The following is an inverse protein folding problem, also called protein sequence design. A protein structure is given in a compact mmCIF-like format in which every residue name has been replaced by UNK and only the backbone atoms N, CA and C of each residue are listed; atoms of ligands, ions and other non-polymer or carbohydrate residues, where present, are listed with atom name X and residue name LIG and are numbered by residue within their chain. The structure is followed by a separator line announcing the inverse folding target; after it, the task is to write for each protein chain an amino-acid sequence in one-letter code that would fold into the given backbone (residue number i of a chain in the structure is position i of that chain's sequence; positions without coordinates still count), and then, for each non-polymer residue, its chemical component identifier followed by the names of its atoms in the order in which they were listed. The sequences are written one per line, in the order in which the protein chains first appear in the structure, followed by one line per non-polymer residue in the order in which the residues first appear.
data_IF_506816208597
#
_entry.id   IF_506816208597
#
_cell.length_a   1.000
_cell.length_b   1.000
_cell.length_c   1.000
_cell.angle_alpha   90.00
_cell.angle_beta   90.00
_cell.angle_gamma   90.00
#
_symmetry.space_group_name_H-M   'P 1'
#
loop_
_entity.id
_entity.type
_entity.pdbx_description
1 polymer ?
#
# COMPACT_ATOMS: atom_id res chain seq x y z
N UNK A 1 -1.83 -18.66 5.64
CA UNK A 1 -2.09 -17.77 5.37
C UNK A 1 -1.58 -17.46 4.01
N UNK A 2 -0.47 -17.01 3.98
CA UNK A 2 0.34 -16.79 2.99
C UNK A 2 0.68 -17.77 1.80
N UNK A 3 0.50 -19.14 2.06
CA UNK A 3 0.52 -20.00 0.82
C UNK A 3 -0.74 -20.12 0.22
N UNK A 4 -1.64 -19.67 0.76
CA UNK A 4 -3.04 -19.86 0.05
C UNK A 4 -3.54 -18.55 -0.75
N UNK A 5 -2.68 -17.56 -0.45
CA UNK A 5 -2.53 -16.27 -1.60
C UNK A 5 -1.67 -16.58 -2.46
N UNK A 6 -0.41 -17.44 -2.13
CA UNK A 6 0.66 -17.05 -3.08
C UNK A 6 0.22 -17.26 -4.54
N UNK A 7 -0.26 -18.43 -5.04
CA UNK A 7 -0.59 -18.43 -6.44
C UNK A 7 -1.43 -17.22 -7.46
N UNK A 8 -1.95 -16.83 -5.91
CA UNK A 8 -2.94 -15.37 -6.90
C UNK A 8 -1.62 -14.21 -7.12
N UNK A 9 -0.74 -14.11 -5.84
CA UNK A 9 0.77 -13.47 -5.87
C UNK A 9 1.39 -13.57 -7.45
N UNK A 10 1.87 -14.93 -7.69
CA UNK A 10 2.39 -15.43 -8.72
C UNK A 10 1.68 -14.87 -9.92
N UNK A 11 0.43 -15.12 -10.01
CA UNK A 11 -0.18 -15.08 -11.37
C UNK A 11 -0.41 -13.49 -11.65
N UNK A 12 -0.63 -12.95 -11.01
CA UNK A 12 -0.44 -11.16 -11.38
C UNK A 12 0.66 -11.06 -11.51
N UNK A 13 2.04 -11.18 -10.92
CA UNK A 13 2.94 -10.66 -11.08
C UNK A 13 3.95 -11.23 -12.64
N UNK A 14 3.41 -12.98 -12.76
CA UNK A 14 3.72 -13.12 -14.14
C UNK A 14 3.17 -12.59 -14.73
N UNK A 15 2.02 -12.50 -15.06
CA UNK A 15 0.85 -12.03 -16.16
C UNK A 15 1.38 -10.10 -16.49
N UNK A 16 1.90 -9.58 -15.14
CA UNK A 16 1.80 -8.14 -15.99
C UNK A 16 3.64 -8.44 -16.78
N UNK A 17 4.22 -8.98 -15.68
CA UNK A 17 5.68 -9.23 -16.48
C UNK A 17 5.92 -10.30 -18.11
N UNK A 18 5.04 -11.00 -17.85
CA UNK A 18 5.19 -11.48 -19.33
C UNK A 18 4.54 -10.21 -20.56
N UNK A 19 3.24 -9.69 -20.41
CA UNK A 19 2.81 -8.83 -21.02
C UNK A 19 4.15 -7.21 -21.15
N UNK A 20 4.69 -7.08 -20.02
CA UNK A 20 5.39 -5.75 -20.54
C UNK A 20 6.58 -6.30 -21.05
N UNK A 21 7.09 -7.63 -21.00
CA UNK A 21 8.26 -8.05 -21.62
C UNK A 21 7.88 -8.08 -23.26
N UNK A 22 6.60 -8.67 -23.25
CA UNK A 22 6.35 -8.55 -25.07
C UNK A 22 6.10 -7.36 -25.42
N UNK A 23 5.97 -6.34 -25.02
CA UNK A 23 5.48 -5.19 -25.28
C UNK A 23 6.53 -4.31 -25.32
N UNK A 24 7.95 -4.27 -24.62
CA UNK A 24 8.82 -3.58 -24.68
C UNK A 24 10.31 -4.03 -24.97
N UNK A 25 10.42 -5.18 -24.19
CA UNK A 25 11.68 -6.24 -24.63
C UNK A 25 11.77 -6.80 -25.51
N UNK A 26 10.44 -7.60 -26.16
CA UNK A 26 10.72 -8.68 -27.15
C UNK A 26 11.02 -7.81 -28.48
N UNK A 27 11.57 -8.64 -29.26
CA UNK A 27 12.19 -8.47 -30.64
C UNK A 27 13.04 -7.55 -30.91
N UNK A 28 13.38 -6.44 -29.58
CA UNK A 28 14.36 -5.57 -29.22
C UNK A 28 15.95 -5.83 -28.88
N UNK A 29 16.80 -5.23 -29.10
CA UNK A 29 18.26 -5.79 -28.46
C UNK A 29 18.48 -4.50 -27.47
N UNK A 30 18.06 -5.09 -26.02
CA UNK A 30 18.49 -4.66 -24.66
C UNK A 30 19.84 -5.09 -24.44
N UNK A 31 20.66 -4.40 -23.95
CA UNK A 31 22.19 -4.56 -22.57
C UNK A 31 21.37 -5.88 -22.04
N UNK A 32 22.06 -6.60 -21.53
CA UNK A 32 22.06 -7.80 -20.68
C UNK A 32 21.65 -7.27 -18.91
N UNK A 33 21.97 -6.07 -18.62
CA UNK A 33 21.69 -5.13 -17.45
C UNK A 33 20.32 -4.72 -17.28
N UNK A 34 20.13 -4.61 -18.67
CA UNK A 34 18.15 -4.26 -18.68
C UNK A 34 17.41 -5.20 -18.63
N UNK A 35 17.73 -6.70 -18.96
CA UNK A 35 16.90 -7.69 -18.75
C UNK A 35 16.91 -8.36 -17.20
N UNK A 36 18.47 -8.02 -16.61
CA UNK A 36 18.63 -8.13 -15.14
C UNK A 36 17.64 -7.40 -14.09
N UNK A 37 17.70 -5.80 -14.57
CA UNK A 37 16.74 -5.07 -13.90
C UNK A 37 15.54 -5.08 -14.11
N UNK A 38 14.97 -5.72 -15.05
CA UNK A 38 13.42 -5.80 -15.47
C UNK A 38 12.88 -6.76 -14.58
N UNK A 39 13.74 -7.69 -14.10
CA UNK A 39 13.01 -9.34 -14.01
C UNK A 39 13.86 -9.19 -12.24
N UNK A 40 14.39 -8.40 -11.65
CA UNK A 40 15.53 -8.53 -10.17
C UNK A 40 14.18 -8.18 -9.31
N UNK A 41 13.10 -7.18 -9.32
CA UNK A 41 12.23 -7.00 -8.86
C UNK A 41 11.31 -7.89 -8.39
N UNK A 42 10.91 -8.39 -9.28
CA UNK A 42 9.74 -9.98 -8.72
C UNK A 42 10.87 -11.20 -8.19
N UNK A 43 12.01 -11.34 -9.34
CA UNK A 43 12.58 -12.53 -8.52
C UNK A 43 13.13 -11.99 -6.89
N UNK A 44 13.16 -10.91 -6.60
CA UNK A 44 13.40 -10.37 -5.09
C UNK A 44 12.12 -10.91 -4.27
N UNK A 45 11.07 -10.19 -4.91
CA UNK A 45 9.21 -10.83 -3.91
C UNK A 45 9.35 -12.20 -4.46
N UNK A 46 9.52 -13.15 -5.61
CA UNK A 46 9.58 -14.41 -4.73
C UNK A 46 10.26 -14.88 -3.99
N UNK A 47 11.48 -14.59 -3.76
CA UNK A 47 12.25 -15.02 -2.89
C UNK A 47 11.61 -15.00 -1.23
N UNK A 48 11.65 -13.39 -1.74
CA UNK A 48 10.60 -13.51 -0.31
C UNK A 48 9.73 -14.13 0.04
N UNK A 49 8.92 -14.09 -0.95
CA UNK A 49 7.78 -15.43 -0.74
C UNK A 49 7.38 -16.65 -0.01
N UNK A 50 8.76 -16.94 -1.04
CA UNK A 50 9.37 -18.22 -0.56
C UNK A 50 10.09 -18.69 1.18
N UNK A 51 10.65 -17.46 1.41
CA UNK A 51 11.10 -17.67 2.96
C UNK A 51 10.09 -17.06 3.50
N UNK A 52 9.29 -16.33 3.59
CA UNK A 52 7.78 -16.46 4.20
C UNK A 52 7.05 -17.22 4.43
N UNK A 53 6.89 -18.29 3.47
CA UNK A 53 5.83 -19.10 3.65
C UNK A 53 6.59 -20.73 4.30
N UNK A 54 8.00 -20.59 4.44
CA UNK A 54 8.97 -21.13 4.78
C UNK A 54 9.02 -21.62 6.83
N UNK A 55 8.64 -19.96 7.09
CA UNK A 55 8.66 -19.75 8.37
C UNK A 55 7.62 -19.62 8.84
N UNK A 56 6.79 -20.80 9.35
CA UNK A 56 5.56 -21.06 9.91
C UNK A 56 5.29 -20.33 11.46
N UNK A 57 6.11 -19.97 11.97
CA UNK A 57 5.83 -19.25 13.35
C UNK A 57 5.40 -17.41 12.77
N UNK A 58 3.73 -17.78 13.81
CA UNK A 58 3.76 -16.16 13.78
C UNK A 58 4.00 -15.53 15.15
N UNK A 59 5.68 -14.89 14.73
CA UNK A 59 6.24 -13.91 16.01
C UNK A 59 6.02 -12.59 15.65
N UNK A 60 5.89 -11.59 16.62
CA UNK A 60 5.88 -10.19 16.25
C UNK A 60 6.93 -10.11 14.86
N UNK A 61 7.93 -10.55 14.73
CA UNK A 61 9.05 -10.11 14.04
C UNK A 61 8.31 -10.50 12.50
N UNK A 62 7.99 -12.06 12.26
CA UNK A 62 7.58 -12.09 11.05
C UNK A 62 6.08 -11.24 10.66
N UNK A 63 5.70 -11.25 11.27
CA UNK A 63 4.56 -9.96 10.96
C UNK A 63 5.23 -8.69 10.83
N UNK A 64 6.12 -7.93 10.98
CA UNK A 64 6.49 -6.75 10.34
C UNK A 64 7.16 -7.36 8.91
N UNK A 65 7.78 -8.44 8.87
CA UNK A 65 8.60 -8.61 7.28
C UNK A 65 7.22 -8.97 6.85
N UNK A 66 6.19 -9.85 7.30
CA UNK A 66 5.03 -9.80 6.30
C UNK A 66 4.19 -8.23 5.44
N UNK A 67 3.85 -7.27 6.63
CA UNK A 67 3.67 -6.09 5.95
C UNK A 67 4.85 -5.40 4.82
N UNK A 68 6.27 -5.37 5.41
CA UNK A 68 6.67 -4.97 4.42
C UNK A 68 7.03 -5.47 3.22
N UNK A 69 6.90 -7.27 2.95
CA UNK A 69 6.47 -8.00 2.17
C UNK A 69 5.42 -7.52 0.74
N UNK A 70 4.34 -7.02 1.84
CA UNK A 70 2.67 -7.37 0.95
C UNK A 70 3.13 -5.69 0.51
N UNK A 71 3.50 -4.92 1.60
CA UNK A 71 3.78 -3.04 1.05
C UNK A 71 4.34 -2.88 -0.24
N UNK A 72 5.46 -3.85 -0.50
CA UNK A 72 6.62 -3.84 -1.74
C UNK A 72 6.06 -4.77 -2.71
N UNK A 73 4.97 -5.90 -2.19
CA UNK A 73 4.59 -6.29 -3.67
C UNK A 73 3.53 -5.47 -4.12
N UNK A 74 2.53 -4.70 -3.61
CA UNK A 74 1.60 -3.89 -3.65
C UNK A 74 2.21 -2.63 -4.92
N UNK A 75 3.57 -2.20 -4.20
CA UNK A 75 4.00 -1.01 -4.77
C UNK A 75 4.43 -1.62 -6.16
N UNK A 76 5.37 -3.06 -6.75
CA UNK A 76 5.08 -3.04 -7.58
C UNK A 76 4.15 -3.95 -8.96
N UNK A 77 3.53 -4.56 -8.08
CA UNK A 77 2.60 -5.50 -9.04
C UNK A 77 1.55 -4.53 -9.17
N UNK A 78 0.69 -3.95 -8.24
CA UNK A 78 -0.62 -2.84 -8.99
C UNK A 78 -0.18 -1.97 -9.79
N UNK A 79 1.01 -0.85 -9.60
CA UNK A 79 1.35 -0.38 -11.15
C UNK A 79 1.74 -1.42 -12.63
N UNK A 80 1.85 -2.16 -12.59
CA UNK A 80 1.84 -3.25 -13.26
C UNK A 80 0.52 -3.65 -13.99
N UNK A 81 -0.26 -4.03 -13.02
CA UNK A 81 -1.71 -4.45 -13.58
C UNK A 81 -2.44 -3.08 -13.97
N UNK A 82 -2.41 -2.14 -12.96
CA UNK A 82 -2.82 -1.01 -13.72
C UNK A 82 -2.55 -0.72 -15.25
N UNK A 83 -0.95 -0.99 -15.68
CA UNK A 83 -0.56 -0.75 -17.00
C UNK A 83 -1.02 -1.42 -18.30
N UNK A 84 -1.19 -2.81 -17.49
CA UNK A 84 -1.47 -3.83 -18.71
C UNK A 84 -3.11 -3.77 -18.73
N UNK A 85 -4.32 -3.41 -17.80
CA UNK A 85 -5.39 -3.11 -17.95
C UNK A 85 -5.42 -2.17 -18.91
N UNK A 86 -5.25 -1.29 -18.57
CA UNK A 86 -5.58 0.35 -19.35
C UNK A 86 -4.53 0.00 -20.84
N UNK A 87 -3.82 -0.56 -20.77
CA UNK A 87 -3.26 -0.59 -22.48
C UNK A 87 -4.27 -1.56 -23.43
N UNK A 88 -4.36 -2.78 -22.58
CA UNK A 88 -5.49 -3.62 -23.16
C UNK A 88 -6.92 -2.89 -23.72
N UNK A 89 -6.93 -2.08 -22.86
CA UNK A 89 -8.58 -1.29 -23.15
C UNK A 89 -8.08 -0.14 -24.34
N UNK A 90 -7.17 0.16 -24.60
CA UNK A 90 -6.54 0.88 -25.25
C UNK A 90 -5.95 -0.03 -26.56
N UNK A 91 -6.01 -0.93 -26.59
CA UNK A 91 -5.87 -1.76 -27.70
C UNK A 91 -7.23 -2.36 -28.36
N UNK A 92 -8.07 -2.43 -27.25
CA UNK A 92 -9.56 -2.36 -27.81
C UNK A 92 -9.74 -0.95 -28.65
N UNK A 93 -9.91 -0.06 -28.41
CA UNK A 93 -9.69 1.50 -28.99
C UNK A 93 -8.85 1.84 -30.11
N UNK A 94 -7.66 1.31 -30.34
CA UNK A 94 -7.16 1.40 -31.47
C UNK A 94 -7.29 0.43 -32.48
N UNK A 95 -8.78 -0.98 -32.58
CA UNK A 95 -8.90 -1.66 -33.44
C UNK A 95 -9.79 -0.64 -33.90
N UNK A 96 -10.72 0.88 -33.60
CA UNK A 96 -11.31 1.95 -34.55
C UNK A 96 -10.58 2.95 -34.64
N UNK A 97 -9.50 3.34 -33.75
CA UNK A 97 -8.67 4.20 -34.12
C UNK A 97 -6.92 3.82 -33.86
N UNK A 98 -6.36 3.42 -35.36
CA UNK A 98 -5.28 3.31 -35.04
C UNK A 98 -4.13 4.12 -34.82
N UNK A 99 -4.96 5.53 -35.61
CA UNK A 99 -3.60 6.68 -35.23
C UNK A 99 -3.58 6.73 -33.46
N UNK A 100 -4.35 6.71 -32.44
CA UNK A 100 -4.26 6.48 -30.81
C UNK A 100 -3.09 5.76 -30.09
N UNK A 101 -2.94 4.55 -31.00
CA UNK A 101 -2.01 4.20 -30.39
C UNK A 101 -0.73 4.39 -29.28
N UNK A 102 -0.01 5.69 -30.00
CA UNK A 102 1.37 6.19 -29.06
C UNK A 102 -0.04 7.06 -27.77
N UNK A 103 -1.12 7.57 -27.90
CA UNK A 103 -1.44 8.10 -26.78
C UNK A 103 -1.94 6.85 -26.20
N UNK A 104 -2.29 6.22 -26.35
CA UNK A 104 -3.08 5.14 -25.62
C UNK A 104 -1.89 4.30 -24.87
N UNK A 105 -0.58 3.75 -25.19
CA UNK A 105 0.64 3.73 -24.22
C UNK A 105 1.05 4.76 -23.75
N UNK A 106 1.03 6.02 -23.74
CA UNK A 106 1.37 7.22 -22.98
C UNK A 106 0.57 7.53 -21.70
N UNK A 107 -0.96 6.98 -21.81
CA UNK A 107 -2.17 7.46 -20.60
C UNK A 107 -1.77 5.72 -20.37
N UNK A 108 -1.24 4.88 -20.39
CA UNK A 108 -1.07 3.67 -19.46
C UNK A 108 0.09 3.69 -18.72
N UNK A 109 1.00 4.28 -19.34
CA UNK A 109 2.23 4.39 -18.68
C UNK A 109 2.29 5.81 -17.66
N UNK A 110 1.46 6.59 -18.04
CA UNK A 110 0.35 8.22 -17.07
C UNK A 110 0.32 7.14 -15.52
N UNK A 111 -0.67 6.56 -16.27
CA UNK A 111 -1.84 6.24 -14.98
C UNK A 111 -0.94 5.08 -14.29
N UNK A 112 -0.05 4.00 -14.30
CA UNK A 112 1.07 3.48 -13.80
C UNK A 112 1.99 4.17 -12.93
N UNK A 113 2.52 4.92 -13.59
CA UNK A 113 3.31 6.13 -12.99
C UNK A 113 2.76 6.93 -11.65
N UNK A 114 1.63 7.42 -12.23
CA UNK A 114 0.63 8.52 -11.28
C UNK A 114 0.13 7.74 -9.92
N UNK A 115 -0.16 6.05 -10.17
CA UNK A 115 -0.35 5.56 -9.16
C UNK A 115 0.85 5.03 -8.13
N UNK A 116 2.13 4.44 -8.71
CA UNK A 116 3.07 4.35 -8.24
C UNK A 116 3.64 5.32 -7.27
N UNK A 117 3.59 6.53 -7.70
CA UNK A 117 3.52 8.22 -7.17
C UNK A 117 2.85 7.78 -5.78
N UNK A 118 1.81 7.74 -6.16
CA UNK A 118 0.67 7.69 -4.78
C UNK A 118 0.53 6.72 -3.71
N UNK A 119 1.07 5.62 -4.00
CA UNK A 119 1.27 4.63 -3.10
C UNK A 119 2.54 4.73 -2.70
N UNK A 120 3.65 5.06 -2.95
CA UNK A 120 4.97 5.53 -2.83
C UNK A 120 5.21 6.83 -1.43
N UNK A 121 3.91 7.54 -2.14
CA UNK A 121 3.92 9.01 -1.31
C UNK A 121 2.48 8.15 0.00
N UNK A 122 1.55 7.19 -0.12
CA UNK A 122 1.05 7.01 1.25
C UNK A 122 1.69 5.77 2.33
N UNK A 123 2.66 5.47 1.39
CA UNK A 123 3.71 4.35 2.09
C UNK A 123 4.98 5.12 3.45
N UNK A 124 4.96 6.41 2.72
CA UNK A 124 6.14 7.02 3.50
C UNK A 124 5.20 8.30 4.05
N UNK A 125 4.40 8.87 4.09
CA UNK A 125 3.51 9.67 4.77
C UNK A 125 2.57 9.37 5.58
N UNK A 126 1.78 8.65 4.91
CA UNK A 126 0.45 8.25 5.43
C UNK A 126 0.71 7.92 7.08
N UNK A 127 1.54 6.99 7.34
CA UNK A 127 1.91 6.73 8.99
C UNK A 127 2.18 7.97 9.72
N UNK A 128 2.82 9.31 9.50
CA UNK A 128 2.87 10.03 10.23
C UNK A 128 1.76 11.02 10.00
N UNK A 129 0.41 11.14 9.15
CA UNK A 129 0.13 11.90 9.32
C UNK A 129 -1.29 11.78 10.19
N UNK A 130 -1.61 12.38 11.36
CA UNK A 130 -2.43 12.29 12.75
C UNK A 130 -3.22 13.30 12.23
N UNK A 131 -4.91 13.33 12.37
CA UNK A 131 -5.60 13.96 11.99
C UNK A 131 -6.43 13.65 13.35
N UNK A 132 -7.11 14.67 14.14
CA UNK A 132 -7.94 15.51 15.08
C UNK A 132 -9.11 15.74 14.15
N UNK A 133 -9.95 15.48 14.71
CA UNK A 133 -11.48 15.58 14.38
C UNK A 133 -12.48 15.65 15.67
N UNK A 134 -12.69 17.24 15.52
CA UNK A 134 -13.69 17.57 16.50
C UNK A 134 -15.30 17.00 16.49
N UNK A 135 -15.75 16.73 17.29
CA UNK A 135 -17.41 16.61 17.17
C UNK A 135 -17.90 17.22 18.42
N UNK A 136 -19.24 17.86 18.12
CA UNK A 136 -19.64 18.10 19.49
C UNK A 136 -20.27 17.63 19.55
N UNK A 137 -21.08 16.75 20.73
CA UNK A 137 -22.46 16.30 21.05
C UNK A 137 -22.97 16.88 22.39
N UNK A 138 -24.78 17.27 21.82
CA UNK A 138 -25.05 17.77 23.28
C UNK A 138 -26.94 17.10 23.00
N UNK A 139 -26.95 17.09 24.32
CA UNK A 139 -28.31 16.18 24.47
C UNK A 139 -29.10 17.22 26.30
N UNK A 140 -29.97 17.17 25.87
CA UNK A 140 -31.25 18.25 27.10
C UNK A 140 -31.13 16.66 28.09
N UNK A 141 -30.47 15.71 27.94
CA UNK A 141 -30.71 14.75 28.92
C UNK A 141 -29.33 14.35 29.80
N UNK A 142 -28.10 14.93 28.91
CA UNK A 142 -26.94 15.23 29.84
C UNK A 142 -26.90 15.93 31.23
N UNK A 143 -26.52 15.25 32.43
CA UNK A 143 -26.37 16.17 33.90
C UNK A 143 -25.26 17.47 33.24
N UNK A 144 -25.61 18.58 33.90
CA UNK A 144 -25.17 19.87 33.85
C UNK A 144 -23.19 19.13 34.13
N UNK A 145 -23.06 18.40 34.68
CA UNK A 145 -21.62 17.82 35.43
C UNK A 145 -20.44 17.68 34.18
N UNK A 146 -21.40 17.57 32.82
CA UNK A 146 -20.57 16.88 31.78
C UNK A 146 -20.75 18.26 30.76
N UNK A 147 -21.18 19.48 31.38
CA UNK A 147 -20.94 20.50 30.34
C UNK A 147 -19.28 21.19 30.06
N UNK A 148 -18.88 21.23 29.00
CA UNK A 148 -17.02 21.53 28.44
C UNK A 148 -16.68 20.32 28.13
N UNK A 149 -16.84 18.81 28.57
CA UNK A 149 -16.30 17.62 28.99
C UNK A 149 -16.13 17.22 27.70
N UNK A 150 -14.29 16.65 27.75
CA UNK A 150 -13.93 16.45 26.20
C UNK A 150 -13.15 14.96 26.21
N UNK A 151 -13.89 13.84 26.01
CA UNK A 151 -13.45 12.83 25.15
C UNK A 151 -12.56 12.78 24.42
N UNK A 152 -11.69 12.08 24.07
CA UNK A 152 -10.54 11.67 23.32
C UNK A 152 -10.66 10.56 22.70
N UNK A 153 -11.33 9.81 21.55
CA UNK A 153 -11.60 7.98 21.52
C UNK A 153 -9.93 8.16 20.08
N UNK A 154 -9.62 6.74 20.64
CA UNK A 154 -8.68 6.57 19.30
C UNK A 154 -8.73 4.86 19.34
N UNK A 155 -8.47 4.19 17.97
CA UNK A 155 -8.03 2.94 17.74
C UNK A 155 -7.15 2.72 16.53
N UNK A 156 -6.90 1.13 16.46
CA UNK A 156 -6.39 0.92 15.74
C UNK A 156 -4.42 1.30 15.62
N UNK A 157 -4.24 1.27 16.72
CA UNK A 157 -2.88 1.95 16.85
C UNK A 157 -1.60 0.80 16.40
N UNK A 158 -1.93 -0.52 16.47
CA UNK A 158 -0.85 -1.32 15.77
C UNK A 158 0.13 -1.00 15.97
N UNK A 159 0.87 -1.36 17.23
CA UNK A 159 2.45 -0.72 17.96
C UNK A 159 3.40 -1.56 17.33
N UNK A 160 2.55 -2.92 17.15
CA UNK A 160 3.82 -3.52 16.03
C UNK A 160 4.08 -2.70 15.17
N UNK A 161 3.54 -2.23 14.30
CA UNK A 161 3.99 -1.25 13.52
C UNK A 161 4.77 -0.01 13.59
N UNK A 162 5.14 0.47 14.74
CA UNK A 162 5.41 1.20 15.74
C UNK A 162 7.05 0.75 16.13
N UNK A 163 6.60 -0.67 16.25
CA UNK A 163 8.47 -1.20 17.11
C UNK A 163 9.39 -0.43 17.07
N UNK A 164 10.01 0.06 15.58
CA UNK A 164 11.18 0.44 14.87
C UNK A 164 11.18 1.84 15.13
N UNK A 165 10.05 2.66 15.72
CA UNK A 165 9.57 3.76 15.54
C UNK A 165 8.66 4.91 16.89
N UNK A 166 9.56 4.20 18.15
CA UNK A 166 9.04 4.65 19.25
C UNK A 166 8.28 6.68 19.30
N UNK A 167 8.78 7.41 18.39
CA UNK A 167 8.77 8.59 18.48
C UNK A 167 7.17 8.38 17.50
N UNK A 168 6.79 7.95 16.98
CA UNK A 168 5.64 8.10 16.50
C UNK A 168 4.50 7.67 17.83
N UNK A 169 4.74 6.95 18.89
CA UNK A 169 3.60 6.65 19.94
C UNK A 169 3.84 8.23 20.75
N UNK A 170 4.88 8.59 20.96
CA UNK A 170 5.18 10.05 21.75
C UNK A 170 4.03 11.28 21.16
N UNK A 171 4.21 10.92 19.95
CA UNK A 171 3.84 12.26 18.97
C UNK A 171 1.77 11.93 19.16
N UNK A 172 1.63 10.33 18.93
CA UNK A 172 0.45 10.13 19.31
C UNK A 172 -0.02 11.09 20.55
N UNK A 173 0.55 10.41 21.49
CA UNK A 173 0.35 10.55 23.13
C UNK A 173 0.08 12.45 22.98
N UNK A 174 1.54 12.98 22.61
CA UNK A 174 1.38 14.59 22.57
C UNK A 174 0.05 14.97 21.64
N UNK A 175 -0.32 14.54 20.60
CA UNK A 175 -1.97 14.35 20.06
C UNK A 175 -3.10 14.96 21.00
N UNK A 176 -2.85 13.87 21.45
CA UNK A 176 -4.12 13.24 22.76
C UNK A 176 -3.74 14.62 23.92
N UNK A 177 -2.93 14.96 24.80
CA UNK A 177 -3.28 15.64 25.94
C UNK A 177 -2.92 16.77 24.90
N UNK A 178 -2.63 17.22 23.65
CA UNK A 178 -3.08 18.54 23.15
C UNK A 178 -4.20 19.37 23.51
N UNK A 179 -5.02 17.84 23.95
CA UNK A 179 -6.28 18.10 23.66
C UNK A 179 -7.31 18.46 25.07
N UNK A 180 -6.99 18.06 25.84
CA UNK A 180 -7.12 18.22 27.37
C UNK A 180 -7.86 17.68 27.37
N UNK A 181 -7.80 16.33 27.78
CA UNK A 181 -9.13 15.38 27.64
C UNK A 181 -9.65 15.10 29.34
N UNK A 182 -11.00 15.00 29.42
CA UNK A 182 -11.36 14.74 30.93
C UNK A 182 -11.21 13.11 30.73
N UNK A 183 -11.29 12.55 29.24
CA UNK A 183 -11.14 11.07 29.64
C UNK A 183 -10.61 10.61 27.97
N UNK A 184 -10.04 9.34 28.45
CA UNK A 184 -9.85 8.94 27.02
C UNK A 184 -10.23 7.42 26.97
N UNK A 185 -10.60 6.83 25.42
CA UNK A 185 -11.21 5.63 25.36
C UNK A 185 -10.37 4.99 24.13
N UNK A 186 -9.87 4.16 24.94
CA UNK A 186 -9.52 3.32 23.74
C UNK A 186 -10.15 2.44 23.26
N UNK A 187 -10.96 1.84 21.89
CA UNK A 187 -11.34 1.42 21.48
C UNK A 187 -11.29 -0.10 20.52
N UNK A 188 -10.05 -0.22 20.31
CA UNK A 188 -8.65 -1.94 20.42
C UNK A 188 -8.34 -1.59 19.41
N UNK A 189 -7.74 -2.66 18.61
CA UNK A 189 -6.77 -2.93 18.46
C UNK A 189 -5.27 -2.17 18.21
N UNK A 190 -4.44 -2.81 18.96
CA UNK A 190 -2.99 -2.39 20.09
C UNK A 190 -2.16 -2.48 18.92
#
# INVERSE_FOLDING_TARGET
MVLRILPVLLLTLILSDVYLYFKFMYGRRHPLWAYFLFFLPNALLLIAALILTWTENHTPENMTQMVIFFSLYMLIALPKMLFLIVDLIGKGICLFFPRAKKACTMVSSAASLLLLCIMGAGLSFGPTLLQVRHTNFSSADLPTAFDGYRIVQFSDLHLTSFRNRPEMVEKVVERIMEQCPDMIVFTGDL
#
